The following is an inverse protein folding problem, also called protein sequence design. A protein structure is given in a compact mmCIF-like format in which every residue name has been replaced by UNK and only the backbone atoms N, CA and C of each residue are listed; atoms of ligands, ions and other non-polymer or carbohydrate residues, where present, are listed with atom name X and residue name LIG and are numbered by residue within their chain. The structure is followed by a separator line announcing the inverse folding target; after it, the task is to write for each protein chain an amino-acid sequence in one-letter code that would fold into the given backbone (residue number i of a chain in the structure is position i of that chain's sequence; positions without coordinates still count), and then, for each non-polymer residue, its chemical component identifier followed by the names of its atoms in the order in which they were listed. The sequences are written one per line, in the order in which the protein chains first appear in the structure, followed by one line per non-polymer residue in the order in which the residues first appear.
data_IF_602356680431
#
_entry.id   IF_602356680431
#
_cell.length_a   1.000
_cell.length_b   1.000
_cell.length_c   1.000
_cell.angle_alpha   90.00
_cell.angle_beta   90.00
_cell.angle_gamma   90.00
#
_symmetry.space_group_name_H-M   'P 1'
#
loop_
_entity.id
_entity.type
_entity.pdbx_description
1 polymer ?
#
# COMPACT_ATOMS: atom_id res chain seq x y z
N UNK A 1 29.75 16.17 0.46
CA UNK A 1 28.45 16.11 1.27
C UNK A 1 28.30 14.83 1.41
N UNK A 2 28.44 14.48 2.58
CA UNK A 2 27.92 13.40 3.09
C UNK A 2 26.34 12.95 2.73
N UNK A 3 26.02 11.63 2.40
CA UNK A 3 24.43 11.72 1.87
C UNK A 3 23.07 11.58 2.72
N UNK A 4 24.04 11.74 4.23
CA UNK A 4 22.99 11.68 4.86
C UNK A 4 21.94 10.49 5.66
N UNK A 5 20.89 10.50 5.61
CA UNK A 5 19.59 9.06 5.72
C UNK A 5 19.30 9.15 4.16
N UNK A 6 19.05 9.87 3.64
CA UNK A 6 18.69 9.80 2.02
C UNK A 6 19.69 8.49 1.36
N UNK A 7 20.49 7.73 1.63
CA UNK A 7 21.40 7.10 1.47
C UNK A 7 20.67 5.68 1.58
N UNK A 8 19.73 5.15 2.41
CA UNK A 8 18.51 4.28 2.78
C UNK A 8 17.56 4.38 2.10
N UNK A 9 17.41 5.59 1.18
CA UNK A 9 15.84 5.28 0.76
C UNK A 9 15.84 3.87 -0.45
N UNK A 10 14.48 3.68 -0.40
CA UNK A 10 14.04 2.06 -1.24
C UNK A 10 13.17 2.58 -1.62
N UNK A 11 13.04 2.62 -2.50
CA UNK A 11 11.57 2.77 -3.64
C UNK A 11 10.40 1.58 -3.11
N UNK A 12 9.43 1.73 -2.76
CA UNK A 12 8.28 1.04 -2.21
C UNK A 12 6.97 1.10 -3.24
N UNK A 13 6.27 -0.28 -3.54
CA UNK A 13 5.03 -0.24 -3.83
C UNK A 13 3.99 -0.84 -3.38
N UNK A 14 3.17 -0.63 -3.44
CA UNK A 14 1.90 -1.06 -2.26
C UNK A 14 1.19 -2.05 -3.12
N UNK A 15 1.05 -2.88 -2.15
CA UNK A 15 0.33 -3.89 -3.19
C UNK A 15 -0.88 -4.13 -3.38
N UNK A 16 -2.25 -4.09 -4.49
CA UNK A 16 -2.98 -4.15 -5.05
C UNK A 16 -4.41 -5.26 -4.00
N UNK A 17 -2.82 -6.64 -3.85
CA UNK A 17 -3.68 -7.72 -3.25
C UNK A 17 -3.99 -8.14 -1.86
N UNK A 18 -3.51 -7.04 -0.79
CA UNK A 18 -3.56 -6.62 0.57
C UNK A 18 -4.22 -5.70 0.74
N UNK A 19 -4.38 -4.79 -0.18
CA UNK A 19 -5.09 -3.65 0.15
C UNK A 19 -6.44 -4.15 0.83
N UNK A 20 -6.96 -3.03 1.52
CA UNK A 20 -8.42 -3.62 2.31
C UNK A 20 -9.42 -2.34 1.31
N UNK A 21 -10.81 -3.18 1.09
CA UNK A 21 -10.98 -2.21 0.43
C UNK A 21 -11.79 -0.65 0.34
N UNK A 22 -11.07 -0.45 1.27
CA UNK A 22 -11.49 0.85 2.11
C UNK A 22 -10.57 2.07 2.09
N UNK A 23 -9.78 1.66 1.22
CA UNK A 23 -8.52 2.27 0.95
C UNK A 23 -8.44 2.27 -0.24
N UNK A 24 -8.11 3.46 -1.24
CA UNK A 24 -7.50 3.45 -2.57
C UNK A 24 -6.27 3.98 -3.05
N UNK A 25 -5.62 3.52 -3.69
CA UNK A 25 -4.02 3.71 -4.25
C UNK A 25 -4.20 4.64 -4.78
N UNK A 26 -3.43 5.32 -5.33
CA UNK A 26 -2.91 6.25 -6.58
C UNK A 26 -1.33 6.34 -6.72
N UNK A 27 -1.26 6.94 -7.45
CA UNK A 27 0.22 7.54 -7.86
C UNK A 27 1.39 6.32 -8.13
N UNK A 28 1.19 5.37 -9.28
CA UNK A 28 1.33 4.20 -9.07
C UNK A 28 2.24 3.17 -8.50
N UNK A 29 0.52 3.02 -7.10
CA UNK A 29 0.74 2.42 -5.84
C UNK A 29 1.59 3.49 -4.69
N UNK A 30 1.80 4.30 -5.12
CA UNK A 30 2.63 4.99 -3.79
C UNK A 30 1.87 5.75 -2.94
N UNK A 31 0.61 6.16 -3.44
CA UNK A 31 -0.26 6.62 -1.79
C UNK A 31 -1.20 6.13 -1.90
N UNK A 32 -1.92 6.21 -0.35
CA UNK A 32 -3.58 5.74 -0.17
C UNK A 32 -4.19 6.56 0.20
N UNK A 33 -5.27 6.26 -0.29
CA UNK A 33 -6.48 7.32 0.06
C UNK A 33 -7.42 6.50 1.33
N UNK A 34 -8.14 6.80 2.19
CA UNK A 34 -9.11 6.12 2.79
C UNK A 34 -10.76 6.73 2.44
N UNK A 35 -11.32 5.94 1.94
CA UNK A 35 -12.67 5.97 1.40
C UNK A 35 -14.10 5.04 2.40
N UNK A 36 -14.36 6.46 3.71
CA UNK A 36 -15.35 5.93 4.31
C UNK A 36 -16.19 5.02 4.01
N UNK A 37 -17.08 5.12 2.82
CA UNK A 37 -18.42 4.73 2.35
C UNK A 37 -18.41 3.68 1.19
N UNK A 38 -17.15 4.17 0.03
CA UNK A 38 -17.31 3.08 -0.88
C UNK A 38 -16.04 2.16 -1.05
N UNK A 39 -16.41 1.30 -0.82
CA UNK A 39 -15.69 0.01 -0.72
C UNK A 39 -14.83 -0.26 -2.61
N UNK A 40 -13.96 0.13 -2.62
CA UNK A 40 -12.78 -0.26 -3.72
C UNK A 40 -12.92 -2.03 -4.95
N UNK A 41 -13.46 -2.02 -5.92
CA UNK A 41 -13.99 -3.00 -6.32
C UNK A 41 -12.74 -3.86 -6.66
N UNK A 42 -12.28 -3.88 -5.81
CA UNK A 42 -10.76 -5.48 -5.62
C UNK A 42 -11.43 -6.21 -6.13
N UNK A 43 -10.25 -7.39 -6.10
CA UNK A 43 -11.20 -8.90 -6.66
C UNK A 43 -10.79 -9.84 -4.93
N UNK A 44 -11.27 -10.47 -4.91
CA UNK A 44 -11.20 -11.28 -3.61
C UNK A 44 -10.15 -12.23 -3.99
N UNK A 45 -9.34 -11.78 -2.71
CA UNK A 45 -7.84 -12.49 -2.53
C UNK A 45 -7.24 -12.74 -0.98
N UNK A 46 -6.79 -13.87 -0.48
CA UNK A 46 -6.72 -14.39 0.26
C UNK A 46 -5.90 -13.77 1.44
N UNK A 47 -5.04 -12.86 1.15
CA UNK A 47 -3.76 -12.18 1.73
C UNK A 47 -4.65 -10.36 1.55
N UNK A 48 -5.67 -10.44 1.42
CA UNK A 48 -6.07 -9.21 1.65
C UNK A 48 -7.08 -8.93 3.44
N UNK A 49 -7.04 -7.29 3.35
CA UNK A 49 -6.69 -7.14 5.10
C UNK A 49 -8.59 -6.97 4.27
N UNK A 50 -9.23 -7.37 5.80
CA UNK A 50 -10.91 -7.27 5.94
C UNK A 50 -11.45 -6.61 6.86
N UNK A 51 -10.36 -6.86 7.95
CA UNK A 51 -10.78 -6.08 9.51
C UNK A 51 -10.36 -4.75 9.12
N UNK A 52 -9.03 -3.93 9.23
CA UNK A 52 -8.48 -2.87 9.23
C UNK A 52 -8.14 -2.47 7.92
N UNK A 53 -8.12 -1.09 7.92
CA UNK A 53 -7.82 -0.64 6.85
C UNK A 53 -6.00 -0.19 6.29
N UNK A 54 -5.62 -1.42 6.11
CA UNK A 54 -4.44 -1.58 6.46
C UNK A 54 -3.92 -2.24 4.45
N UNK A 55 -2.04 -2.20 4.42
CA UNK A 55 -1.89 -2.26 3.14
C UNK A 55 -0.49 -2.92 2.93
N UNK A 56 0.27 -3.57 2.73
CA UNK A 56 1.58 -4.10 2.69
C UNK A 56 2.23 -3.44 1.44
N UNK A 57 3.61 -3.03 1.58
CA UNK A 57 4.70 -3.12 0.38
C UNK A 57 4.60 -4.16 -0.27
N UNK A 58 5.01 -4.10 -1.76
CA UNK A 58 5.33 -5.74 -2.61
C UNK A 58 6.78 -6.27 -2.14
N UNK A 59 7.60 -5.00 -2.03
CA UNK A 59 8.72 -5.27 -1.54
C UNK A 59 9.21 -6.12 -0.55
N UNK A 60 10.11 -7.32 -0.24
CA UNK A 60 10.16 -7.37 1.17
C UNK A 60 11.71 -6.40 1.35
N UNK A 61 12.06 -6.07 2.63
CA UNK A 61 13.25 -5.24 3.20
C UNK A 61 13.92 -6.42 4.00
N UNK A 62 15.63 -6.86 3.87
CA UNK A 62 16.04 -7.57 4.66
C UNK A 62 17.42 -6.62 5.03
#
# INVERSE_FOLDING_TARGET
MKPGLRKYVCDLTLDLNTVNRLLSLSEENRKVTYRRREKQPYPDHPERFKGWEQVLCREGLT
#
